data_IF_328659297122
#
_entry.id   IF_328659297122
#
_cell.length_a   1.000
_cell.length_b   1.000
_cell.length_c   1.000
_cell.angle_alpha   90.00
_cell.angle_beta   90.00
_cell.angle_gamma   90.00
#
_symmetry.space_group_name_H-M   'P 1'
#
loop_
_entity.id
_entity.type
_entity.pdbx_description
1 polymer ?
#
# COMPACT_ATOMS: atom_id res chain seq x y z
N UNK A 1 26.60 -88.94 -0.66
CA UNK A 1 25.42 -88.66 -0.06
C UNK A 1 25.87 -87.12 0.25
N UNK A 2 25.59 -86.29 -0.96
CA UNK A 2 25.58 -84.78 -0.77
C UNK A 2 24.62 -83.97 -1.05
N UNK A 3 23.97 -83.25 -0.03
CA UNK A 3 23.00 -81.90 0.08
C UNK A 3 23.75 -81.33 -0.68
N UNK A 4 23.08 -80.61 -1.79
CA UNK A 4 23.59 -79.37 -1.88
C UNK A 4 22.31 -78.08 -1.09
N UNK A 5 23.26 -77.26 -0.45
CA UNK A 5 22.51 -76.13 -0.42
C UNK A 5 22.38 -74.79 -0.97
N UNK A 6 21.08 -74.44 -1.46
CA UNK A 6 21.17 -73.28 -2.76
C UNK A 6 20.80 -71.89 -2.24
N UNK A 7 22.30 -71.22 -1.69
CA UNK A 7 21.90 -69.68 -1.53
C UNK A 7 21.22 -68.92 -2.19
N UNK A 8 19.93 -68.28 -2.11
CA UNK A 8 19.20 -67.19 -3.22
C UNK A 8 19.44 -66.05 -2.33
N UNK A 9 20.57 -65.55 -3.24
CA UNK A 9 20.63 -63.71 -3.25
C UNK A 9 19.42 -63.10 -3.82
N UNK A 10 18.87 -62.40 -2.94
CA UNK A 10 18.18 -61.10 -2.74
C UNK A 10 19.05 -60.04 -3.00
N UNK A 11 18.91 -59.45 -4.54
CA UNK A 11 19.39 -58.17 -4.81
C UNK A 11 18.17 -56.96 -4.43
N UNK A 12 18.22 -56.52 -3.55
CA UNK A 12 17.72 -55.08 -3.18
C UNK A 12 18.33 -54.07 -4.08
N UNK A 13 17.15 -54.39 -4.94
CA UNK A 13 17.54 -53.02 -5.73
C UNK A 13 16.96 -51.30 -4.90
N UNK A 14 17.57 -50.71 -4.25
CA UNK A 14 17.21 -49.50 -3.92
C UNK A 14 17.25 -48.36 -4.57
N UNK A 15 15.72 -47.96 -5.01
CA UNK A 15 15.45 -46.75 -5.90
C UNK A 15 15.84 -45.30 -5.18
N UNK A 16 17.22 -45.62 -5.44
CA UNK A 16 17.32 -43.91 -5.17
C UNK A 16 16.24 -42.92 -6.18
N UNK A 17 15.40 -42.86 -5.96
CA UNK A 17 14.90 -41.55 -6.52
C UNK A 17 15.88 -39.88 -6.61
N UNK A 18 16.29 -39.34 -7.54
CA UNK A 18 16.89 -38.39 -7.49
C UNK A 18 15.89 -37.22 -6.72
N UNK A 19 16.27 -36.89 -5.74
CA UNK A 19 16.47 -35.62 -4.81
C UNK A 19 16.24 -34.29 -5.89
N UNK A 20 15.37 -33.85 -6.57
CA UNK A 20 15.18 -32.59 -7.39
C UNK A 20 15.43 -31.51 -6.33
N UNK A 21 17.39 -31.58 -6.93
CA UNK A 21 17.63 -29.89 -6.39
C UNK A 21 16.49 -29.07 -7.02
N UNK A 22 15.78 -28.19 -6.26
CA UNK A 22 15.31 -26.93 -5.99
C UNK A 22 16.51 -26.46 -6.27
N UNK A 23 16.29 -25.69 -7.16
CA UNK A 23 16.93 -25.00 -7.92
C UNK A 23 16.88 -23.39 -6.54
N UNK A 24 17.67 -23.23 -5.84
CA UNK A 24 17.91 -22.21 -4.86
C UNK A 24 18.25 -21.00 -5.88
N UNK A 25 17.52 -20.32 -6.63
CA UNK A 25 17.18 -19.29 -7.02
C UNK A 25 17.10 -17.85 -5.68
N UNK A 26 18.56 -16.78 -5.80
CA UNK A 26 18.48 -16.42 -4.60
C UNK A 26 17.23 -15.55 -4.42
N UNK A 27 16.46 -15.67 -3.63
CA UNK A 27 15.13 -15.26 -3.01
C UNK A 27 15.91 -13.75 -2.94
N UNK A 28 14.77 -12.92 -2.25
CA UNK A 28 14.74 -11.40 -2.66
C UNK A 28 15.83 -11.14 -1.16
N UNK A 29 16.95 -10.35 -1.34
CA UNK A 29 18.52 -10.50 -0.64
C UNK A 29 18.16 -9.53 0.75
N UNK A 30 17.35 -8.57 1.18
CA UNK A 30 17.32 -7.75 1.77
C UNK A 30 16.32 -8.07 3.16
N UNK A 31 17.13 -9.14 3.96
CA UNK A 31 15.87 -9.36 5.16
C UNK A 31 15.68 -8.77 5.99
N UNK A 32 16.56 -7.56 6.50
CA UNK A 32 16.23 -6.43 7.71
C UNK A 32 14.73 -6.02 6.88
N UNK A 33 13.55 -6.24 7.83
CA UNK A 33 12.28 -5.50 7.19
C UNK A 33 11.98 -3.88 7.60
N UNK A 34 12.77 -3.49 8.12
CA UNK A 34 12.62 -2.12 7.83
C UNK A 34 13.59 -1.80 7.03
N UNK A 35 14.99 -1.95 6.81
CA UNK A 35 15.09 -1.94 5.85
C UNK A 35 15.28 -2.07 4.68
N UNK A 36 14.28 -3.28 4.30
CA UNK A 36 13.56 -3.72 2.72
C UNK A 36 12.20 -2.70 2.62
N UNK A 37 11.53 -1.90 3.43
CA UNK A 37 10.28 -0.96 3.35
C UNK A 37 11.26 0.29 3.05
N UNK A 38 12.48 0.68 3.68
CA UNK A 38 12.69 2.13 3.27
C UNK A 38 13.52 1.71 1.97
N UNK A 39 14.43 0.88 1.52
CA UNK A 39 15.66 1.17 0.44
C UNK A 39 14.39 -0.06 -0.79
N UNK A 40 13.48 -0.36 -0.51
CA UNK A 40 13.36 -1.26 -1.71
C UNK A 40 13.98 -2.46 -2.38
N UNK A 41 14.14 -2.74 -3.32
CA UNK A 41 14.71 -3.27 -3.86
C UNK A 41 16.40 -2.82 -4.69
N UNK A 42 17.25 -4.18 -4.51
CA UNK A 42 18.44 -3.28 -4.59
C UNK A 42 18.78 -3.37 -6.47
N UNK A 43 18.76 -1.98 -7.43
CA UNK A 43 18.99 -1.79 -8.49
C UNK A 43 19.32 -3.20 -9.43
N UNK A 44 20.46 -3.66 -9.08
CA UNK A 44 20.44 -4.38 -10.65
C UNK A 44 19.42 -6.19 -10.09
N UNK A 45 18.29 -5.90 -9.11
CA UNK A 45 17.63 -7.30 -9.06
C UNK A 45 15.93 -6.07 -9.40
N UNK A 46 15.74 -4.90 -9.70
CA UNK A 46 14.52 -4.64 -10.24
C UNK A 46 14.75 -4.83 -11.41
N UNK A 47 13.01 -5.05 -11.63
CA UNK A 47 12.47 -5.81 -12.75
C UNK A 47 12.43 -4.55 -13.82
N UNK A 48 12.70 -4.73 -14.85
CA UNK A 48 13.02 -3.24 -16.08
C UNK A 48 11.22 -2.73 -16.61
N UNK A 49 11.65 -1.80 -16.50
CA UNK A 49 10.17 -0.80 -16.90
C UNK A 49 10.60 0.32 -17.84
N UNK A 50 9.40 0.64 -18.64
CA UNK A 50 10.43 2.11 -19.26
C UNK A 50 10.12 3.23 -18.83
N UNK A 51 10.89 3.87 -19.16
CA UNK A 51 11.44 5.11 -18.73
C UNK A 51 9.91 6.28 -18.37
N UNK A 52 9.63 7.01 -17.24
CA UNK A 52 8.36 7.49 -17.08
C UNK A 52 7.73 8.44 -18.89
N UNK A 53 8.78 9.29 -19.62
CA UNK A 53 9.15 9.49 -20.51
C UNK A 53 8.22 8.88 -21.74
N UNK A 54 8.56 7.44 -21.80
CA UNK A 54 8.27 6.61 -22.81
C UNK A 54 6.86 5.92 -22.53
N UNK A 55 5.98 5.89 -21.39
CA UNK A 55 4.82 6.05 -20.69
C UNK A 55 3.89 6.96 -21.37
N UNK A 56 3.11 6.50 -22.69
CA UNK A 56 1.63 7.92 -22.51
C UNK A 56 0.93 7.69 -21.52
N UNK A 57 1.05 8.49 -20.70
CA UNK A 57 0.58 9.28 -19.43
C UNK A 57 -0.15 10.76 -19.50
N UNK A 58 -1.27 11.07 -18.43
CA UNK A 58 -1.83 12.27 -18.28
C UNK A 58 -2.15 12.30 -16.88
N UNK A 59 -1.70 13.63 -16.32
CA UNK A 59 -2.56 13.99 -14.74
C UNK A 59 -3.85 14.36 -15.46
N UNK A 60 -4.93 14.28 -14.67
CA UNK A 60 -6.39 14.29 -15.24
C UNK A 60 -6.87 14.51 -14.12
N UNK A 61 -8.40 15.04 -13.73
CA UNK A 61 -9.15 15.57 -12.76
C UNK A 61 -10.60 15.19 -12.58
N UNK A 62 -11.18 14.64 -11.86
CA UNK A 62 -12.78 14.95 -11.80
C UNK A 62 -13.48 15.56 -10.64
N UNK A 63 -14.64 15.76 -10.72
CA UNK A 63 -15.43 16.47 -9.77
C UNK A 63 -16.36 15.57 -9.09
N UNK A 64 -15.89 15.00 -8.00
CA UNK A 64 -16.77 13.76 -7.19
C UNK A 64 -18.15 14.33 -6.28
N UNK A 65 -17.87 15.60 -5.59
CA UNK A 65 -18.65 15.74 -5.07
C UNK A 65 -18.66 17.72 -5.18
N UNK A 66 -19.41 17.92 -6.29
CA UNK A 66 -19.65 19.00 -7.05
C UNK A 66 -20.33 20.19 -5.80
N UNK A 67 -21.06 19.83 -4.76
CA UNK A 67 -21.41 20.82 -4.39
C UNK A 67 -21.03 20.76 -2.64
N UNK A 68 -19.89 20.45 -2.78
CA UNK A 68 -19.04 20.51 -1.42
C UNK A 68 -18.67 21.80 -1.06
N UNK A 69 -18.73 22.80 -0.02
CA UNK A 69 -17.71 23.63 0.06
C UNK A 69 -16.67 22.72 0.57
N UNK A 70 -15.34 23.89 0.32
CA UNK A 70 -14.20 23.75 0.77
C UNK A 70 -13.64 25.46 1.13
N UNK A 71 -12.76 25.60 2.43
CA UNK A 71 -12.63 26.49 2.35
C UNK A 71 -11.42 27.23 1.73
N UNK A 72 -11.09 28.48 1.05
CA UNK A 72 -10.12 28.95 0.09
C UNK A 72 -9.20 28.31 -0.09
N UNK A 73 -8.46 28.48 1.38
CA UNK A 73 -7.17 27.72 1.04
C UNK A 73 -6.84 26.33 0.42
N UNK A 74 -7.99 25.24 0.71
CA UNK A 74 -8.55 24.29 -0.30
C UNK A 74 -8.93 24.41 -1.49
N UNK A 75 -9.06 25.67 -1.85
CA UNK A 75 -9.95 25.56 -3.88
C UNK A 75 -9.24 24.91 -4.90
N UNK A 76 -7.74 23.98 -4.05
CA UNK A 76 -7.14 23.41 -5.12
C UNK A 76 -7.76 21.82 -5.26
N UNK A 77 -8.00 21.44 -3.66
CA UNK A 77 -8.44 20.12 -4.17
C UNK A 77 -10.12 19.94 -3.86
N UNK A 78 -10.73 20.68 -5.25
CA UNK A 78 -12.10 20.66 -5.07
C UNK A 78 -12.38 19.48 -6.45
N UNK A 79 -11.31 19.02 -7.28
CA UNK A 79 -11.33 18.11 -7.73
C UNK A 79 -10.35 16.72 -7.89
N UNK A 80 -10.95 15.98 -7.87
CA UNK A 80 -9.95 14.70 -7.70
C UNK A 80 -9.16 14.45 -8.51
N UNK A 81 -7.58 14.26 -8.13
CA UNK A 81 -6.50 14.19 -9.34
C UNK A 81 -6.35 12.42 -9.54
N UNK A 82 -6.09 11.99 -10.85
CA UNK A 82 -6.06 10.86 -11.24
C UNK A 82 -4.77 10.83 -11.91
N UNK A 83 -3.67 9.85 -12.29
CA UNK A 83 -2.92 9.30 -13.58
C UNK A 83 -3.87 8.29 -14.24
N UNK A 84 -3.51 8.63 -15.63
CA UNK A 84 -3.94 7.76 -16.62
C UNK A 84 -2.96 7.69 -17.40
N UNK A 85 -2.62 6.00 -17.35
CA UNK A 85 -1.25 5.61 -18.65
C UNK A 85 -2.51 4.98 -19.52
N UNK A 86 -2.43 4.48 -20.92
CA UNK A 86 -2.72 4.14 -21.76
C UNK A 86 -2.76 3.76 -23.02
N UNK A 87 -3.09 2.85 -23.79
CA UNK A 87 -2.27 2.34 -25.05
C UNK A 87 -3.85 2.84 -26.18
N UNK A 88 -3.35 3.25 -27.83
CA UNK A 88 -4.44 3.58 -28.13
C UNK A 88 -5.31 2.33 -28.82
N UNK A 89 -4.91 1.04 -28.62
CA UNK A 89 -5.84 -0.28 -29.25
C UNK A 89 -6.51 -0.32 -27.69
N UNK A 90 -7.64 -1.29 -27.83
CA UNK A 90 -8.37 -1.71 -26.89
C UNK A 90 -7.77 -2.72 -25.47
N UNK A 91 -8.03 -2.37 -24.51
CA UNK A 91 -6.66 -3.17 -23.41
C UNK A 91 -7.60 -3.21 -22.00
N UNK A 92 -7.39 -4.12 -21.37
CA UNK A 92 -7.37 -4.31 -19.91
C UNK A 92 -7.50 -2.91 -19.54
N UNK A 93 -8.50 -2.31 -18.37
CA UNK A 93 -8.03 -1.73 -17.39
C UNK A 93 -7.92 -1.88 -16.28
N UNK A 94 -6.72 -1.43 -15.37
CA UNK A 94 -6.17 -1.97 -14.21
C UNK A 94 -6.64 -0.60 -13.16
N UNK A 95 -7.07 -0.57 -12.11
CA UNK A 95 -7.26 0.49 -11.40
C UNK A 95 -6.14 -0.11 -10.21
N UNK A 96 -5.52 1.17 -9.71
CA UNK A 96 -4.53 1.18 -9.14
C UNK A 96 -4.64 1.91 -7.51
N UNK A 97 -4.72 1.48 -6.94
CA UNK A 97 -5.14 2.36 -5.17
C UNK A 97 -4.01 2.47 -4.56
N UNK A 98 -3.56 3.33 -4.37
CA UNK A 98 -2.33 4.21 -2.91
C UNK A 98 -2.41 3.91 -1.98
N UNK A 99 -1.46 3.73 -1.15
CA UNK A 99 -1.55 3.47 0.28
C UNK A 99 -1.57 4.76 1.40
N UNK A 100 -1.50 4.20 2.45
CA UNK A 100 -2.10 5.14 3.68
C UNK A 100 -1.33 6.44 3.34
N UNK A 101 -1.98 7.63 3.12
CA UNK A 101 -1.58 9.21 3.11
C UNK A 101 -1.00 9.35 1.67
N UNK A 102 -0.86 8.47 0.64
CA UNK A 102 -0.02 8.57 -0.47
C UNK A 102 -1.00 8.63 -1.64
N UNK A 103 -0.69 10.20 -2.64
CA UNK A 103 -0.74 10.33 -3.85
C UNK A 103 -1.03 9.27 -4.43
N UNK A 104 -1.91 9.71 -6.38
CA UNK A 104 -1.94 9.18 -7.22
C UNK A 104 -0.10 9.26 -7.68
N UNK A 105 0.22 10.01 -7.50
CA UNK A 105 1.51 10.44 -8.17
C UNK A 105 2.93 9.68 -7.36
N UNK A 106 2.34 8.91 -6.27
CA UNK A 106 3.74 8.73 -5.29
C UNK A 106 4.47 7.31 -6.26
N UNK A 107 5.45 7.65 -6.06
CA UNK A 107 6.95 6.84 -6.87
C UNK A 107 6.85 5.28 -6.73
N UNK A 108 6.10 4.37 -5.97
CA UNK A 108 5.35 2.91 -5.09
C UNK A 108 4.84 2.69 -6.87
N UNK A 109 3.65 3.37 -7.03
CA UNK A 109 2.71 3.45 -7.82
C UNK A 109 3.10 3.77 -8.86
N UNK A 110 3.86 4.87 -9.36
CA UNK A 110 4.31 5.22 -10.76
C UNK A 110 5.19 3.85 -11.43
N UNK A 111 5.92 2.96 -10.20
CA UNK A 111 6.62 1.86 -10.68
C UNK A 111 5.77 0.77 -11.56
N UNK A 112 4.89 0.47 -10.22
CA UNK A 112 3.60 -0.75 -11.12
C UNK A 112 3.11 -0.21 -12.11
N UNK A 113 2.11 1.09 -12.10
CA UNK A 113 1.47 1.97 -13.15
C UNK A 113 2.41 1.35 -14.58
N UNK A 114 4.02 1.68 -14.31
CA UNK A 114 4.98 1.67 -15.53
C UNK A 114 4.97 0.32 -15.94
N UNK A 115 4.69 -0.92 -15.20
CA UNK A 115 4.73 -2.66 -15.26
C UNK A 115 3.94 -2.65 -15.71
N UNK A 116 2.49 -2.58 -15.34
CA UNK A 116 1.00 -2.71 -15.63
C UNK A 116 0.77 -2.08 -17.58
N UNK A 117 1.43 -0.93 -17.49
CA UNK A 117 1.19 -0.38 -18.92
C UNK A 117 1.98 -1.09 -20.29
N UNK A 118 3.81 -2.02 -19.66
CA UNK A 118 4.13 -2.40 -20.13
C UNK A 118 3.71 -3.50 -21.19
N UNK A 119 2.89 -4.18 -19.52
CA UNK A 119 2.23 -5.36 -19.80
C UNK A 119 0.76 -5.10 -20.79
N UNK A 120 1.07 -4.34 -21.56
CA UNK A 120 -0.56 -3.94 -22.56
C UNK A 120 -1.40 -3.19 -21.46
N UNK A 121 -1.67 -3.37 -20.42
CA UNK A 121 -2.58 -2.36 -19.70
C UNK A 121 -2.66 -0.95 -19.60
N UNK A 122 -4.19 -0.49 -19.90
CA UNK A 122 -4.45 0.91 -19.02
C UNK A 122 -4.59 0.71 -17.62
N UNK A 123 -4.00 2.11 -17.39
CA UNK A 123 -3.76 2.39 -16.17
C UNK A 123 -4.35 3.60 -15.10
N UNK A 124 -5.55 3.12 -14.32
CA UNK A 124 -5.84 4.64 -13.74
C UNK A 124 -5.51 4.17 -12.34
N UNK A 125 -4.64 5.20 -12.04
CA UNK A 125 -3.44 5.63 -10.44
C UNK A 125 -4.68 6.65 -9.76
N UNK A 126 -5.02 6.25 -8.63
CA UNK A 126 -5.74 6.90 -7.46
C UNK A 126 -5.44 7.10 -6.23
N UNK A 127 -5.21 8.21 -5.80
CA UNK A 127 -5.30 8.78 -4.28
C UNK A 127 -5.64 8.08 -3.58
N UNK A 128 -5.13 7.37 -2.38
CA UNK A 128 -5.71 6.65 -0.62
C UNK A 128 -6.83 7.48 -0.29
N UNK A 129 -7.92 7.14 0.25
CA UNK A 129 -8.84 7.65 0.83
C UNK A 129 -8.32 8.50 1.83
N UNK A 130 -7.24 8.21 2.68
CA UNK A 130 -6.61 9.27 3.50
C UNK A 130 -5.28 10.17 2.90
N UNK A 131 -5.43 10.37 2.02
CA UNK A 131 -4.70 11.71 0.79
C UNK A 131 -5.46 12.08 1.43
N UNK A 132 -4.95 13.57 1.51
CA UNK A 132 -5.77 15.26 1.29
C UNK A 132 -6.64 15.32 0.41
N UNK A 133 -6.35 15.12 -0.70
CA UNK A 133 -6.97 15.54 -2.31
C UNK A 133 -8.09 14.41 -1.95
N UNK A 134 -7.75 12.95 -2.14
CA UNK A 134 -9.30 13.08 -1.90
C UNK A 134 -10.06 12.44 -0.76
N UNK A 135 -9.79 13.04 0.36
CA UNK A 135 -10.65 13.58 1.81
C UNK A 135 -11.40 14.94 1.26
N UNK A 136 -10.52 15.52 0.58
CA UNK A 136 -11.30 16.79 0.09
C UNK A 136 -11.93 16.62 -0.77
N UNK A 137 -11.71 16.30 -1.92
CA UNK A 137 -12.61 16.02 -3.73
C UNK A 137 -13.92 14.57 -3.80
N UNK A 138 -13.33 13.78 -2.75
CA UNK A 138 -13.98 12.83 -2.87
C UNK A 138 -14.96 11.95 -1.68
N UNK A 139 -14.12 12.38 -0.11
CA UNK A 139 -14.97 11.52 0.72
C UNK A 139 -15.96 12.18 1.21
N UNK A 140 -17.25 11.28 1.11
CA UNK A 140 -18.44 11.71 1.28
C UNK A 140 -18.43 12.54 3.00
N UNK A 141 -17.88 11.51 3.93
CA UNK A 141 -17.95 11.74 5.46
C UNK A 141 -16.94 12.75 5.86
N UNK A 142 -15.67 12.98 4.92
CA UNK A 142 -14.61 13.21 5.32
C UNK A 142 -13.71 12.46 6.49
N UNK A 143 -14.38 11.45 6.60
CA UNK A 143 -13.54 10.65 8.02
C UNK A 143 -13.30 8.77 6.95
N UNK A 144 -12.02 9.14 6.47
CA UNK A 144 -11.98 7.85 5.79
C UNK A 144 -11.21 7.11 7.11
N UNK A 145 -11.39 5.50 6.60
CA UNK A 145 -10.86 4.19 7.64
C UNK A 145 -11.90 3.74 7.83
N UNK A 146 -13.38 3.63 7.13
CA UNK A 146 -14.06 2.66 7.46
C UNK A 146 -14.47 1.96 6.00
N UNK A 147 -13.98 1.17 5.93
CA UNK A 147 -13.65 -0.06 4.48
C UNK A 147 -14.89 0.14 3.87
N UNK A 148 -16.60 0.14 3.86
CA UNK A 148 -17.44 0.07 2.83
C UNK A 148 -17.53 1.42 2.53
N UNK A 149 -17.19 2.22 3.33
CA UNK A 149 -17.55 4.01 3.45
C UNK A 149 -16.33 4.49 1.84
N UNK A 150 -15.46 3.86 2.34
CA UNK A 150 -14.19 4.41 1.76
C UNK A 150 -13.94 3.23 0.11
N UNK A 151 -14.79 2.05 0.09
CA UNK A 151 -14.92 1.54 -1.28
C UNK A 151 -15.73 2.44 -2.04
N UNK A 152 -17.46 2.87 -1.55
CA UNK A 152 -18.32 3.55 -1.70
C UNK A 152 -18.03 4.58 -2.49
N UNK A 153 -16.83 6.05 -2.14
CA UNK A 153 -16.19 6.81 -2.31
C UNK A 153 -15.38 6.75 -3.83
N UNK A 154 -14.55 5.37 -3.71
CA UNK A 154 -13.83 5.06 -4.62
C UNK A 154 -14.40 4.23 -5.76
N UNK A 155 -15.61 3.87 -5.28
CA UNK A 155 -16.41 3.16 -6.46
C UNK A 155 -17.26 4.67 -7.68
N UNK A 156 -17.14 5.24 -6.67
CA UNK A 156 -17.67 6.46 -7.32
C UNK A 156 -16.79 7.65 -8.15
N UNK A 157 -15.61 7.22 -7.83
CA UNK A 157 -14.43 8.10 -7.83
C UNK A 157 -13.86 7.30 -9.44
N UNK A 158 -13.80 6.20 -9.11
CA UNK A 158 -13.31 5.46 -10.33
C UNK A 158 -14.47 5.05 -11.78
N UNK A 159 -15.45 5.02 -11.53
CA UNK A 159 -16.69 5.40 -12.38
C UNK A 159 -16.11 6.89 -13.36
N UNK A 160 -16.36 8.13 -12.29
CA UNK A 160 -16.10 9.19 -12.87
C UNK A 160 -14.67 9.42 -13.76
N UNK A 161 -13.62 8.37 -12.89
CA UNK A 161 -12.54 8.86 -13.94
C UNK A 161 -12.22 7.95 -14.80
N UNK A 162 -13.32 6.88 -15.13
CA UNK A 162 -13.34 6.09 -16.80
C UNK A 162 -14.19 6.72 -17.16
N UNK A 163 -15.43 7.38 -17.07
CA UNK A 163 -16.09 8.00 -17.74
C UNK A 163 -15.56 9.43 -18.51
N UNK A 164 -14.49 10.23 -17.53
CA UNK A 164 -13.78 11.33 -18.20
C UNK A 164 -12.98 10.74 -18.82
N UNK A 165 -11.99 9.51 -19.04
CA UNK A 165 -10.81 9.02 -20.18
C UNK A 165 -11.54 8.89 -21.06
N UNK A 166 -12.78 8.07 -21.45
CA UNK A 166 -13.38 7.44 -22.25
C UNK A 166 -13.23 8.97 -23.27
N UNK A 167 -13.89 9.66 -22.90
CA UNK A 167 -14.37 11.19 -23.41
C UNK A 167 -12.81 12.32 -23.75
N UNK A 168 -11.98 11.93 -23.09
CA UNK A 168 -10.50 12.83 -23.35
C UNK A 168 -9.80 12.05 -24.08
N UNK A 169 -10.02 10.84 -23.71
CA UNK A 169 -8.94 10.16 -24.78
C UNK A 169 -9.47 8.74 -25.53
N UNK A 170 -10.55 8.67 -26.43
CA UNK A 170 -11.40 7.79 -26.51
C UNK A 170 -10.33 6.70 -26.47
N UNK A 171 -10.91 6.15 -24.90
CA UNK A 171 -10.19 4.99 -23.88
C UNK A 171 -11.13 3.68 -24.67
N UNK A 172 -10.84 2.69 -24.92
CA UNK A 172 -11.36 1.88 -25.46
C UNK A 172 -10.90 0.51 -24.27
N UNK A 173 -11.92 0.03 -23.67
CA UNK A 173 -11.65 -0.86 -22.26
C UNK A 173 -12.17 -2.37 -22.84
N UNK A 174 -11.43 -3.52 -22.58
CA UNK A 174 -11.68 -4.62 -22.75
C UNK A 174 -12.19 -5.20 -21.42
N UNK A 175 -11.71 -5.11 -20.37
CA UNK A 175 -12.43 -5.53 -19.30
C UNK A 175 -11.80 -4.32 -17.77
N UNK A 176 -12.38 -5.18 -16.80
CA UNK A 176 -11.73 -4.04 -15.70
C UNK A 176 -10.75 -5.11 -14.70
N UNK A 177 -9.31 -4.63 -14.06
CA UNK A 177 -9.08 -5.30 -13.46
C UNK A 177 -8.71 -4.46 -12.02
N UNK A 178 -8.35 -4.58 -10.97
CA UNK A 178 -8.23 -3.67 -9.75
C UNK A 178 -7.09 -4.24 -8.97
N UNK A 179 -5.77 -3.49 -8.71
CA UNK A 179 -4.84 -3.54 -7.67
C UNK A 179 -4.86 -2.09 -6.36
N UNK A 180 -4.20 -2.90 -5.53
CA UNK A 180 -4.16 -2.33 -4.39
C UNK A 180 -2.59 -2.19 -3.55
N UNK A 181 -2.00 -1.03 -3.16
CA UNK A 181 -0.66 -1.12 -2.12
C UNK A 181 -1.34 -1.12 -0.86
N UNK A 182 -0.87 -1.70 0.30
CA UNK A 182 -0.83 -1.57 1.72
C UNK A 182 -2.67 -0.86 2.08
N UNK A 183 -3.15 -0.11 2.86
CA UNK A 183 -4.55 0.55 2.85
C UNK A 183 -5.11 0.51 1.32
N UNK A 184 -4.24 0.66 0.19
CA UNK A 184 -5.16 0.52 -1.02
C UNK A 184 -5.66 -0.57 -1.53
N UNK A 185 -4.88 -1.90 -0.81
CA UNK A 185 -4.97 -3.15 -0.99
C UNK A 185 -6.48 -3.35 0.06
N UNK A 186 -6.31 -2.67 1.30
CA UNK A 186 -7.92 -3.18 1.66
C UNK A 186 -9.12 -2.79 1.23
N UNK A 187 -8.73 -1.83 0.66
CA UNK A 187 -10.02 -0.75 0.09
C UNK A 187 -9.77 -1.21 -1.54
N UNK A 188 -9.40 -1.91 -2.10
CA UNK A 188 -9.40 -2.65 -3.22
C UNK A 188 -10.12 -3.90 -2.84
N UNK A 189 -10.34 -4.94 -1.90
CA UNK A 189 -10.49 -5.61 -1.45
C UNK A 189 -12.50 -5.62 -0.93
N UNK A 190 -12.47 -4.35 -0.35
CA UNK A 190 -14.05 -3.35 -0.38
C UNK A 190 -14.46 -3.21 -1.16
N UNK A 191 -14.13 -2.56 -2.70
CA UNK A 191 -14.44 -2.32 -3.59
C UNK A 191 -14.52 -3.27 -4.46
N UNK A 192 -14.54 -4.18 -4.57
CA UNK A 192 -14.68 -5.51 -5.28
C UNK A 192 -15.78 -6.39 -4.78
N UNK A 193 -15.35 -6.34 -3.13
CA UNK A 193 -16.83 -7.04 -2.87
C UNK A 193 -18.06 -6.30 -2.87
N UNK A 194 -17.89 -4.91 -3.24
CA UNK A 194 -19.06 -3.95 -3.09
C UNK A 194 -19.86 -3.92 -4.53
N UNK A 195 -18.52 -4.30 -5.67
CA UNK A 195 -19.17 -4.23 -7.12
C UNK A 195 -19.85 -5.83 -7.60
N UNK A 196 -19.63 -6.66 -6.56
CA UNK A 196 -20.79 -7.90 -6.39
C UNK A 196 -22.26 -7.66 -6.73
N UNK A 197 -22.55 -6.55 -5.77
CA UNK A 197 -23.47 -6.37 -6.18
C UNK A 197 -24.30 -5.27 -7.00
N UNK A 198 -23.24 -4.03 -7.55
CA UNK A 198 -23.36 -2.95 -8.16
C UNK A 198 -22.79 -3.33 -9.65
N UNK A 199 -22.51 -4.33 -10.12
CA UNK A 199 -22.08 -5.19 -11.55
C UNK A 199 -21.17 -4.25 -12.36
N UNK A 200 -20.92 -3.04 -12.07
CA UNK A 200 -20.25 -2.31 -12.81
C UNK A 200 -18.98 -2.57 -13.52
N UNK A 201 -18.35 -2.92 -12.80
CA UNK A 201 -16.72 -3.22 -13.35
C UNK A 201 -16.84 -4.45 -13.80
N UNK A 202 -17.63 -5.61 -12.52
CA UNK A 202 -17.07 -6.84 -12.76
C UNK A 202 -15.58 -7.05 -12.83
N UNK A 203 -14.86 -7.17 -11.79
CA UNK A 203 -13.25 -7.08 -11.76
C UNK A 203 -12.48 -8.58 -12.49
N UNK A 204 -12.24 -8.46 -13.47
CA UNK A 204 -12.00 -10.13 -14.17
C UNK A 204 -10.22 -10.41 -13.33
N UNK A 205 -10.02 -9.52 -12.29
CA UNK A 205 -8.53 -9.51 -11.49
C UNK A 205 -8.62 -8.59 -10.46
N UNK A 206 -8.58 -9.44 -9.14
CA UNK A 206 -7.99 -8.47 -8.15
C UNK A 206 -6.67 -8.95 -7.04
N UNK A 207 -6.13 -7.76 -7.17
CA UNK A 207 -4.42 -7.95 -6.61
C UNK A 207 -4.43 -7.00 -5.09
N UNK A 208 -4.33 -7.69 -4.32
CA UNK A 208 -3.85 -7.05 -2.91
C UNK A 208 -2.37 -7.11 -2.37
N UNK A 209 -1.75 -5.92 -2.40
CA UNK A 209 -0.45 -5.74 -2.81
C UNK A 209 -0.40 -5.73 -0.86
N UNK A 210 0.59 -6.22 0.20
CA UNK A 210 0.60 -6.20 1.07
C UNK A 210 -0.27 -5.57 2.40
N UNK A 211 -1.43 -6.32 1.86
CA UNK A 211 -3.05 -5.90 2.67
C UNK A 211 -3.00 -5.70 3.76
N UNK A 212 -3.17 -4.73 4.89
CA UNK A 212 -3.25 -4.57 6.10
C UNK A 212 -4.71 -5.63 6.12
N UNK A 213 -4.85 -6.91 7.50
CA UNK A 213 -5.85 -7.83 7.56
C UNK A 213 -7.02 -6.66 8.84
N UNK A 214 -6.20 -7.06 9.78
CA UNK A 214 -6.93 -6.04 10.86
C UNK A 214 -6.33 -4.32 11.11
N UNK A 215 -7.33 -3.11 10.36
CA UNK A 215 -6.49 -1.72 10.20
C UNK A 215 -6.26 -1.62 11.39
N UNK A 216 -7.00 -1.70 12.60
CA UNK A 216 -6.88 -0.70 14.12
C UNK A 216 -5.56 -1.50 14.88
N UNK A 217 -5.31 -3.03 14.33
CA UNK A 217 -3.90 -3.49 15.03
C UNK A 217 -3.09 -2.96 14.40
N UNK A 218 -3.15 -2.65 13.23
CA UNK A 218 -1.65 -2.44 11.82
C UNK A 218 -1.83 -1.02 12.07
N UNK A 219 -2.49 -0.17 12.71
CA UNK A 219 -2.33 1.10 13.09
C UNK A 219 -1.20 1.57 14.51
N UNK A 220 -1.97 0.77 15.12
CA UNK A 220 -1.62 0.61 16.37
C UNK A 220 0.03 0.16 16.32
N UNK A 221 0.35 -0.68 15.65
CA UNK A 221 1.85 -1.05 14.99
C UNK A 221 3.01 0.05 14.52
N UNK A 222 2.19 0.95 13.62
CA UNK A 222 2.47 1.87 12.81
C UNK A 222 2.80 3.19 14.28
N UNK A 223 1.95 3.34 14.75
CA UNK A 223 1.68 4.32 15.95
C UNK A 223 3.25 4.05 16.52
N UNK A 224 3.46 2.76 17.25
CA UNK A 224 4.47 2.12 17.92
C UNK A 224 5.80 2.28 17.60
N UNK A 225 5.92 2.52 15.54
CA UNK A 225 7.47 2.38 15.35
C UNK A 225 8.06 4.09 15.53
N UNK A 226 7.24 5.23 15.55
CA UNK A 226 7.47 6.38 15.62
C UNK A 226 8.03 6.59 17.18
N UNK A 227 7.49 5.97 18.29
CA UNK A 227 7.89 5.69 19.86
C UNK A 227 8.96 4.82 20.24
N UNK A 228 9.84 4.17 19.06
CA UNK A 228 10.84 3.12 19.57
C UNK A 228 11.91 4.20 20.29
N UNK A 229 12.76 3.79 20.99
CA UNK A 229 13.25 4.31 21.60
C UNK A 229 14.91 3.82 20.97
N UNK A 230 15.67 5.25 21.08
CA UNK A 230 16.82 5.28 20.16
C UNK A 230 17.82 5.66 21.62
N UNK A 231 19.00 4.76 21.79
CA UNK A 231 19.89 5.08 22.54
C UNK A 231 20.51 6.38 22.63
N UNK A 232 20.59 7.27 23.68
CA UNK A 232 21.28 9.05 23.58
C UNK A 232 20.49 9.77 22.56
N UNK A 233 19.11 9.51 22.26
CA UNK A 233 18.27 10.29 21.74
C UNK A 233 17.37 10.74 22.43
N UNK A 234 17.15 11.92 23.23
CA UNK A 234 15.65 11.88 23.63
C UNK A 234 14.74 13.15 22.76
N UNK A 235 13.55 12.82 22.20
CA UNK A 235 12.74 13.99 21.54
C UNK A 235 13.22 13.97 19.94
N UNK A 236 11.98 14.28 19.13
CA UNK A 236 12.09 14.64 17.79
C UNK A 236 12.92 15.43 17.35
N UNK A 237 13.41 16.22 17.71
CA UNK A 237 14.31 16.82 17.46
C UNK A 237 15.95 16.70 17.00
N UNK A 238 15.90 15.73 18.30
CA UNK A 238 17.40 15.41 19.04
C UNK A 238 17.56 13.96 17.77
N UNK A 239 16.50 13.60 17.24
CA UNK A 239 16.32 12.47 16.39
C UNK A 239 16.81 12.39 15.12
N UNK A 240 16.40 13.49 14.73
CA UNK A 240 16.55 14.31 13.31
C UNK A 240 18.10 14.65 13.33
N UNK A 241 18.44 15.10 14.44
CA UNK A 241 19.54 15.75 14.15
C UNK A 241 20.81 14.76 14.17
N UNK A 242 20.65 13.85 15.04
CA UNK A 242 21.18 12.38 14.65
C UNK A 242 21.46 11.18 13.74
N UNK A 243 20.26 11.64 12.91
CA UNK A 243 20.18 10.66 11.38
C UNK A 243 21.01 11.57 10.55
N UNK A 244 20.71 12.64 10.68
CA UNK A 244 21.98 14.00 10.13
C UNK A 244 23.83 13.85 10.05
N UNK A 245 23.76 13.59 11.84
CA UNK A 245 24.96 13.30 11.58
C UNK A 245 25.61 11.87 11.25
N UNK A 246 24.49 10.94 11.58
CA UNK A 246 24.98 9.81 10.57
C UNK A 246 25.51 10.28 8.96
N UNK A 247 24.28 10.37 8.35
CA UNK A 247 24.38 11.10 7.24
C UNK A 247 26.24 11.52 6.75
N UNK A 248 26.06 12.77 7.68
CA UNK A 248 27.32 13.25 7.09
C UNK A 248 28.48 12.71 7.46
N UNK A 249 28.45 12.05 8.14
CA UNK A 249 29.71 11.16 8.41
C UNK A 249 30.17 10.19 7.55
N UNK A 250 29.03 9.60 7.27
CA UNK A 250 29.09 8.47 5.84
C UNK A 250 29.53 10.02 4.52
N UNK A 251 29.00 10.63 4.64
CA UNK A 251 29.33 11.50 3.34
C UNK A 251 31.04 11.87 3.21
N UNK A 252 31.49 11.88 4.38
CA UNK A 252 33.20 12.42 4.92
C UNK A 252 33.69 11.14 4.52
N UNK A 253 33.38 10.15 4.74
CA UNK A 253 34.07 8.73 4.72
C UNK A 253 33.94 8.18 3.56
N UNK A 254 32.79 8.49 2.65
CA UNK A 254 32.61 7.94 1.07
C UNK A 254 33.26 8.98 -0.04
N UNK A 255 33.53 9.93 0.77
CA UNK A 255 34.25 10.88 -0.38
C UNK A 255 33.49 12.23 -1.40
N UNK A 256 32.02 11.36 -1.74
CA UNK A 256 30.89 11.52 -2.60
C UNK A 256 29.63 12.17 -1.74
N UNK A 257 29.71 12.87 -3.18
CA UNK A 257 27.93 13.79 -2.91
C UNK A 257 26.91 13.67 -3.27
N UNK A 258 26.77 11.90 -4.08
CA UNK A 258 26.10 11.43 -4.96
C UNK A 258 24.84 10.89 -4.14
N UNK A 259 23.68 11.53 -4.23
CA UNK A 259 22.32 11.19 -3.55
C UNK A 259 21.60 10.28 -4.45
N UNK A 260 22.23 9.33 -4.77
CA UNK A 260 21.63 8.42 -5.90
C UNK A 260 20.84 7.36 -4.89
N UNK A 261 20.12 6.71 -5.76
CA UNK A 261 19.42 5.15 -5.31
C UNK A 261 19.71 4.29 -4.60
N UNK A 262 21.09 4.15 -4.74
CA UNK A 262 22.43 3.29 -3.60
C UNK A 262 22.94 4.15 -2.51
N UNK A 263 22.59 5.00 -2.06
CA UNK A 263 22.81 5.72 -0.40
C UNK A 263 22.72 5.03 0.44
N UNK A 264 21.03 4.36 0.60
CA UNK A 264 20.97 3.83 2.32
C UNK A 264 21.48 2.47 2.20
N UNK A 265 21.84 1.85 1.13
CA UNK A 265 22.87 0.76 1.22
C UNK A 265 24.05 0.93 1.13
N UNK A 266 24.65 2.39 0.79
CA UNK A 266 25.99 2.02 1.41
C UNK A 266 26.14 2.32 2.59
N UNK A 267 25.10 3.81 3.36
CA UNK A 267 25.22 3.66 4.51
C UNK A 267 25.28 2.76 5.33
N UNK A 268 24.57 1.49 4.89
CA UNK A 268 24.27 0.46 5.65
C UNK A 268 25.03 -0.66 5.82
N UNK A 269 26.20 -0.41 4.71
CA UNK A 269 27.44 -0.97 4.42
C UNK A 269 28.61 -0.24 4.89
N UNK A 270 28.32 0.60 5.82
CA UNK A 270 29.32 1.36 6.75
C UNK A 270 29.40 1.09 8.02
N UNK A 271 30.07 1.62 8.86
CA UNK A 271 29.87 2.43 10.03
C UNK A 271 29.20 2.84 10.48
N UNK A 272 28.54 3.67 9.75
CA UNK A 272 28.02 4.69 9.77
C UNK A 272 26.19 4.12 9.74
N UNK A 273 25.92 2.91 9.56
CA UNK A 273 24.82 1.70 9.62
C UNK A 273 23.73 2.08 10.50
N UNK A 274 22.58 2.37 10.29
CA UNK A 274 21.21 2.51 10.53
C UNK A 274 21.07 1.20 11.75
N UNK A 275 20.71 1.23 12.57
CA UNK A 275 20.29 0.41 13.85
C UNK A 275 18.66 0.24 13.24
N UNK A 276 18.26 -0.87 13.92
CA UNK A 276 16.93 -1.11 13.18
C UNK A 276 15.81 -0.34 14.43
N UNK A 277 16.37 0.08 14.94
CA UNK A 277 15.43 1.11 15.84
C UNK A 277 15.42 2.20 15.18
N UNK A 278 16.54 2.75 14.76
CA UNK A 278 16.75 4.21 13.59
C UNK A 278 15.44 3.69 12.44
N UNK A 279 15.87 2.67 11.91
CA UNK A 279 14.83 2.56 10.70
C UNK A 279 13.57 2.15 10.88
N UNK A 280 12.94 1.87 12.37
CA UNK A 280 11.74 2.00 12.55
C UNK A 280 11.11 3.31 12.94
N UNK A 281 11.78 3.86 13.60
CA UNK A 281 11.49 5.60 13.90
C UNK A 281 11.61 5.84 12.63
N UNK A 282 12.30 6.21 11.94
CA UNK A 282 11.83 6.48 9.91
C UNK A 282 11.09 6.61 9.59
N UNK A 283 10.74 4.95 10.08
CA UNK A 283 8.89 4.46 9.24
C UNK A 283 8.29 5.55 9.91
N UNK A 284 8.24 5.07 11.49
CA UNK A 284 7.00 5.50 12.26
C UNK A 284 6.93 7.47 12.05
N UNK A 285 8.12 8.08 11.70
CA UNK A 285 8.24 9.26 12.00
C UNK A 285 7.26 9.96 10.09
N UNK A 286 7.52 8.68 9.21
CA UNK A 286 6.45 9.12 7.72
C UNK A 286 5.23 9.09 8.07
N UNK A 287 5.20 7.79 8.64
CA UNK A 287 3.66 7.74 8.98
C UNK A 287 2.87 8.32 9.81
N UNK A 288 3.66 9.25 11.32
CA UNK A 288 3.38 10.73 12.02
C UNK A 288 2.83 11.99 11.25
N UNK A 289 3.42 11.86 9.65
CA UNK A 289 3.28 12.75 8.98
C UNK A 289 1.97 12.73 8.32
N UNK A 290 1.89 11.37 7.70
CA UNK A 290 0.53 10.83 6.92
C UNK A 290 -0.74 10.70 8.28
N UNK A 291 -0.17 10.40 9.08
CA UNK A 291 -1.53 10.78 10.37
C UNK A 291 -2.03 12.29 10.51
N UNK A 292 -0.69 12.93 11.02
CA UNK A 292 -1.44 14.51 11.03
C UNK A 292 -1.83 15.14 9.66
N UNK A 293 -1.27 14.75 8.55
CA UNK A 293 -2.32 15.23 7.53
C UNK A 293 -4.15 15.10 7.11
N UNK A 294 -3.76 13.64 7.71
CA UNK A 294 -5.55 12.63 8.03
C UNK A 294 -6.22 13.63 8.81
N UNK A 295 -5.52 13.90 10.24
CA UNK A 295 -6.07 14.76 11.29
C UNK A 295 -6.61 16.08 11.05
N UNK A 296 -5.78 16.61 10.11
CA UNK A 296 -6.05 17.97 10.30
C UNK A 296 -6.97 18.49 9.01
N UNK A 297 -6.85 17.49 7.76
CA UNK A 297 -7.68 17.45 6.72
C UNK A 297 -9.56 16.54 7.18
N UNK A 298 -9.38 15.99 7.69
CA UNK A 298 -10.24 15.31 8.67
C UNK A 298 -11.30 16.61 9.16
N UNK A 299 -10.94 17.19 10.19
CA UNK A 299 -11.16 18.50 11.08
C UNK A 299 -11.37 19.62 10.24
N UNK A 300 -10.68 20.05 8.91
CA UNK A 300 -11.06 21.24 8.18
C UNK A 300 -12.38 20.69 7.41
N UNK A 301 -12.52 19.67 7.09
CA UNK A 301 -13.86 18.59 6.06
C UNK A 301 -15.26 18.58 7.26
N UNK A 302 -14.78 17.96 8.15
CA UNK A 302 -15.98 18.18 9.11
C UNK A 302 -16.34 19.40 10.23
N UNK A 303 -15.39 20.07 9.97
CA UNK A 303 -15.87 21.40 11.19
C UNK A 303 -15.10 21.39 12.37
N UNK A 304 -15.00 20.45 12.79
CA UNK A 304 -14.73 19.59 13.64
C UNK A 304 -13.73 20.96 15.19
N UNK A 305 -13.23 21.96 14.52
CA UNK A 305 -12.57 23.05 15.28
C UNK A 305 -11.57 22.59 16.11
N UNK A 306 -10.84 21.36 16.01
CA UNK A 306 -9.78 20.91 16.63
C UNK A 306 -8.70 21.59 16.36
N UNK A 307 -8.00 21.63 15.19
CA UNK A 307 -6.87 22.08 14.84
C UNK A 307 -7.35 23.39 14.21
N UNK A 308 -8.08 23.96 13.46
CA UNK A 308 -8.23 25.34 13.03
C UNK A 308 -9.53 25.62 13.34
N UNK A 309 -9.65 26.91 14.23
CA UNK A 309 -10.89 27.49 14.98
C UNK A 309 -12.23 26.85 14.29
N UNK A 310 -13.10 26.49 14.94
CA UNK A 310 -14.67 26.56 14.13
C UNK A 310 -14.82 27.98 13.46
N UNK A 311 -15.42 27.97 12.27
CA UNK A 311 -15.76 29.40 11.99
C UNK A 311 -14.94 30.08 11.69
N UNK A 312 -13.34 29.84 11.48
CA UNK A 312 -12.39 30.78 10.64
C UNK A 312 -12.40 30.08 9.14
N UNK A 313 -12.34 31.64 8.77
CA UNK A 313 -12.11 31.32 7.11
C UNK A 313 -10.91 30.90 6.56
N UNK A 314 -10.55 30.16 6.26
CA UNK A 314 -9.07 30.07 5.79
C UNK A 314 -8.82 30.48 4.38
N UNK A 315 -8.25 31.66 4.59
CA UNK A 315 -8.06 32.24 2.85
C UNK A 315 -6.69 31.43 2.26
N UNK A 316 -6.65 31.61 0.99
CA UNK A 316 -5.54 30.99 0.34
C UNK A 316 -4.06 31.99 0.64
N UNK A 317 -4.11 32.65 1.27
CA UNK A 317 -2.80 33.32 1.98
C UNK A 317 -2.57 33.17 3.74
N UNK A 318 -3.45 31.51 4.11
CA UNK A 318 -3.63 31.70 5.36
C UNK A 318 -2.00 30.38 5.63
N UNK A 319 -1.68 30.75 6.62
CA UNK A 319 -0.32 29.81 6.62
C UNK A 319 -0.79 28.41 7.81
N UNK A 320 -1.11 27.51 6.93
CA UNK A 320 -1.55 26.16 7.50
C UNK A 320 -0.84 25.68 8.63
N UNK A 321 0.78 26.34 8.52
CA UNK A 321 1.87 25.42 9.38
C UNK A 321 1.40 24.99 11.03
N UNK A 322 1.39 26.21 11.49
CA UNK A 322 0.77 26.42 13.12
C UNK A 322 -0.26 24.84 13.18
N UNK A 323 -1.36 24.82 12.25
CA UNK A 323 -2.84 24.12 12.88
C UNK A 323 -1.93 22.24 12.27
N UNK A 324 -1.01 22.20 11.39
CA UNK A 324 -0.37 21.31 10.92
C UNK A 324 0.73 20.63 12.12
N UNK A 325 1.27 21.53 12.71
CA UNK A 325 2.34 21.16 13.79
C UNK A 325 1.68 21.03 14.77
N UNK A 326 -0.14 21.49 15.36
CA UNK A 326 -0.91 20.51 16.38
C UNK A 326 -0.86 19.14 16.47
N UNK A 327 -1.64 19.09 14.82
CA UNK A 327 -2.13 17.91 14.04
C UNK A 327 -0.81 16.41 14.07
N UNK A 328 0.57 16.99 14.30
CA UNK A 328 1.85 16.11 14.59
C UNK A 328 1.58 15.47 15.77
N UNK A 329 0.77 15.86 17.07
CA UNK A 329 0.87 15.34 18.21
C UNK A 329 -0.05 14.23 18.09
N UNK A 330 -1.17 13.86 16.97
CA UNK A 330 -2.11 12.72 16.79
C UNK A 330 -1.87 12.36 15.87
N UNK A 331 -1.71 11.15 16.16
CA UNK A 331 -1.18 9.70 15.45
C UNK A 331 -2.47 9.25 14.97
N UNK A 332 -2.30 7.93 14.37
CA UNK A 332 -3.35 7.41 13.41
C UNK A 332 -4.35 6.41 14.93
N UNK A 333 -4.03 6.22 16.43
CA UNK A 333 -4.72 5.49 17.08
C UNK A 333 -5.26 7.32 17.78
N UNK A 334 -4.81 8.15 17.90
CA UNK A 334 -5.66 10.07 17.87
C UNK A 334 -6.63 10.03 17.33
N UNK A 335 -6.68 9.92 15.66
CA UNK A 335 -7.54 9.90 14.86
C UNK A 335 -8.69 9.12 15.14
N UNK A 336 -8.62 7.73 15.20
CA UNK A 336 -9.31 6.39 15.06
C UNK A 336 -10.30 7.06 16.72
N UNK A 337 -9.78 7.28 17.85
CA UNK A 337 -10.55 7.56 19.20
C UNK A 337 -10.87 8.87 19.03
N UNK A 338 -10.70 10.18 18.60
CA UNK A 338 -10.75 11.56 18.23
C UNK A 338 -12.04 11.92 17.32
N UNK A 339 -12.09 11.19 16.31
CA UNK A 339 -12.70 11.89 15.57
C UNK A 339 -13.39 10.40 14.97
N UNK A 340 -12.55 9.90 14.33
CA UNK A 340 -13.86 8.67 13.22
C UNK A 340 -14.86 7.27 14.42
N UNK A 341 -14.24 7.24 15.83
CA UNK A 341 -15.14 6.80 16.63
C UNK A 341 -16.35 7.20 17.02
N UNK A 342 -15.84 8.58 17.52
CA UNK A 342 -17.41 9.31 17.88
C UNK A 342 -18.12 9.49 16.27
N UNK A 343 -17.45 9.31 15.56
CA UNK A 343 -18.61 9.64 14.48
C UNK A 343 -19.16 8.34 13.62
N UNK A 344 -18.43 7.45 13.98
CA UNK A 344 -19.07 5.98 13.70
C UNK A 344 -19.90 5.18 14.73
N UNK A 345 -19.75 5.52 16.32
CA UNK A 345 -20.54 5.24 17.44
C UNK A 345 -21.81 6.01 17.37
N UNK A 346 -21.92 7.17 17.19
CA UNK A 346 -23.21 7.62 17.64
C UNK A 346 -24.19 7.59 16.41
N UNK A 347 -24.25 6.29 15.20
CA UNK A 347 -24.86 5.85 14.35
C UNK A 347 -25.22 4.04 14.80
N UNK A 348 -24.17 3.91 15.90
CA UNK A 348 -24.37 2.36 15.67
C UNK A 348 -24.48 2.14 17.35
N UNK A 349 -25.29 2.72 17.86
CA UNK A 349 -25.74 2.80 19.16
C UNK A 349 -25.38 1.40 20.00
N UNK A 350 -24.54 1.11 21.26
CA UNK A 350 -24.21 -0.03 22.13
C UNK A 350 -23.19 -0.84 21.50
N UNK A 351 -22.93 -0.42 20.22
CA UNK A 351 -21.78 -1.51 19.93
C UNK A 351 -19.73 -0.89 20.04
N UNK A 352 -19.31 -1.61 20.64
CA UNK A 352 -17.97 -1.38 21.19
C UNK A 352 -17.13 -0.83 19.81
N UNK A 353 -15.94 -0.41 20.05
CA UNK A 353 -14.80 -0.25 19.16
C UNK A 353 -14.22 -1.06 18.03
N UNK A 354 -14.54 -2.55 19.04
CA UNK A 354 -14.14 -3.92 18.50
C UNK A 354 -15.16 -4.20 17.56
N UNK A 355 -16.46 -3.46 17.22
CA UNK A 355 -17.27 -3.85 16.12
C UNK A 355 -16.89 -3.08 14.60
N UNK A 356 -16.71 -1.75 15.27
CA UNK A 356 -16.55 -0.70 14.22
C UNK A 356 -14.67 -1.77 13.37
N UNK A 357 -14.12 -2.05 14.60
CA UNK A 357 -12.56 -2.37 14.32
C UNK A 357 -12.56 -4.03 13.13
N UNK A 358 -13.67 -4.67 13.50
CA UNK A 358 -14.12 -5.97 12.34
C UNK A 358 -14.45 -6.02 11.44
N UNK A 359 -15.50 -4.64 11.45
CA UNK A 359 -16.43 -4.66 10.15
C UNK A 359 -15.44 -3.56 9.25
N UNK A 360 -14.50 -3.13 9.59
CA UNK A 360 -13.31 -2.60 8.71
C UNK A 360 -11.99 -3.35 8.48
N UNK A 361 -11.94 -4.50 8.99
CA UNK A 361 -11.60 -5.44 8.59
C UNK A 361 -11.59 -6.40 7.49
N UNK A 362 -10.68 -7.03 6.75
CA UNK A 362 -10.68 -8.16 5.86
C UNK A 362 -12.06 -9.47 6.38
N UNK A 363 -11.48 -9.62 7.97
CA UNK A 363 -12.40 -10.31 8.49
C UNK A 363 -13.77 -10.56 8.43
N UNK A 364 -14.48 -9.45 7.96
CA UNK A 364 -15.83 -9.47 7.79
C UNK A 364 -16.08 -9.95 6.53
N UNK A 365 -15.66 -9.82 5.57
CA UNK A 365 -15.56 -10.41 4.21
C UNK A 365 -14.63 -11.16 3.84
N UNK A 366 -14.53 -12.10 4.96
CA UNK A 366 -13.61 -13.61 4.56
C UNK A 366 -14.64 -14.69 3.73
N UNK A 367 -15.80 -15.06 3.80
CA UNK A 367 -16.24 -15.52 2.86
C UNK A 367 -16.51 -15.38 1.41
N UNK A 368 -16.47 -14.25 0.80
CA UNK A 368 -16.34 -13.83 -0.37
C UNK A 368 -14.64 -14.05 -0.91
N UNK A 369 -13.34 -13.25 -0.12
CA UNK A 369 -12.38 -13.67 -0.48
C UNK A 369 -11.99 -14.77 -0.67
N UNK A 370 -12.29 -15.70 0.17
CA UNK A 370 -12.17 -16.96 0.16
C UNK A 370 -12.88 -17.71 -1.30
N UNK A 371 -14.04 -17.53 -1.57
CA UNK A 371 -14.64 -18.26 -2.73
C UNK A 371 -14.63 -17.57 -3.92
N UNK A 372 -14.07 -15.90 -3.70
CA UNK A 372 -13.71 -15.22 -5.39
C UNK A 372 -12.21 -15.91 -5.98
N UNK A 373 -12.06 -16.77 -7.08
CA UNK A 373 -11.11 -17.31 -7.46
C UNK A 373 -10.71 -15.98 -8.70
N UNK A 374 -10.77 -15.13 -8.78
CA UNK A 374 -10.24 -13.96 -9.45
C UNK A 374 -9.87 -12.36 -8.55
N UNK A 375 -9.40 -13.19 -6.74
CA UNK A 375 -8.83 -12.07 -5.44
C UNK A 375 -7.64 -13.08 -5.74
N UNK A 376 -6.21 -12.45 -5.64
CA UNK A 376 -4.85 -12.55 -5.11
C UNK A 376 -4.57 -11.85 -3.52
N UNK A 377 -3.64 -12.32 -2.82
CA UNK A 377 -3.19 -11.58 -2.02
C UNK A 377 -1.27 -11.80 -2.14
N UNK A 378 -0.79 -10.54 -2.63
CA UNK A 378 0.49 -10.72 -1.87
C UNK A 378 1.51 -9.76 -0.63
N UNK A 379 1.88 -11.04 0.06
CA UNK A 379 2.86 -9.91 1.50
C UNK A 379 4.29 -10.94 1.79
N UNK A 380 4.58 -10.54 2.99
CA UNK A 380 5.67 -10.98 3.00
C UNK A 380 5.45 -11.47 4.62
N UNK A 381 6.26 -12.29 4.82
CA UNK A 381 6.49 -13.28 6.13
C UNK A 381 6.82 -12.41 7.32
N UNK A 382 7.27 -11.32 7.00
CA UNK A 382 8.47 -10.48 7.99
C UNK A 382 7.60 -8.82 8.05
N UNK A 383 6.49 -8.65 6.97
CA UNK A 383 5.60 -7.58 7.12
C UNK A 383 5.52 -6.86 8.72
N UNK A 384 6.28 -5.97 8.92
CA UNK A 384 6.03 -5.76 10.66
C UNK A 384 4.26 -5.05 10.35
N UNK A 385 3.34 -4.16 9.87
CA UNK A 385 2.46 -3.88 10.07
C UNK A 385 1.38 -5.43 10.39
N UNK A 386 1.37 -6.61 9.94
CA UNK A 386 0.84 -7.61 10.10
C UNK A 386 0.91 -8.52 11.43
N UNK A 387 0.10 -8.73 12.26
CA UNK A 387 0.32 -9.96 13.34
C UNK A 387 0.81 -11.11 12.90
N UNK A 388 1.33 -12.23 13.26
CA UNK A 388 1.21 -13.86 12.82
C UNK A 388 -0.54 -14.34 12.50
N UNK A 389 -1.02 -13.97 13.23
CA UNK A 389 -2.50 -14.22 13.23
C UNK A 389 -3.38 -13.43 11.46
N UNK A 390 -2.88 -12.55 11.56
CA UNK A 390 -3.11 -11.65 10.12
C UNK A 390 -2.12 -11.99 8.98
N UNK A 391 -1.04 -12.72 9.07
CA UNK A 391 -0.17 -13.56 7.76
C UNK A 391 -1.26 -14.87 7.99
N UNK A 392 -1.51 -15.39 9.28
CA UNK A 392 -1.92 -16.78 8.53
C UNK A 392 -3.59 -16.71 7.98
N UNK A 393 -4.10 -15.76 8.54
CA UNK A 393 -5.48 -15.56 8.03
C UNK A 393 -4.96 -15.00 6.31
N UNK A 394 -4.44 -14.38 5.79
CA UNK A 394 -4.01 -14.43 4.55
C UNK A 394 -3.69 -15.70 3.68
N UNK A 395 -2.46 -16.33 3.97
CA UNK A 395 -2.59 -17.99 3.86
C UNK A 395 -3.59 -18.79 3.54
N UNK A 396 -4.44 -18.97 4.99
CA UNK A 396 -5.62 -19.75 4.99
C UNK A 396 -6.58 -19.32 3.70
N UNK A 397 -6.92 -18.63 4.28
CA UNK A 397 -8.13 -17.39 3.33
C UNK A 397 -7.97 -17.61 1.05
N UNK A 398 -6.83 -16.83 1.26
CA UNK A 398 -6.20 -17.37 -0.25
C UNK A 398 -5.40 -18.43 -0.64
N UNK A 399 -5.13 -19.43 -0.40
CA UNK A 399 -4.69 -20.67 -0.56
C UNK A 399 -3.98 -20.43 -1.72
N UNK A 400 -3.61 -21.06 -2.36
CA UNK A 400 -2.76 -20.70 -3.45
C UNK A 400 -2.70 -19.38 -4.00
N UNK A 401 -3.75 -18.78 -4.12
CA UNK A 401 -3.42 -17.53 -4.47
C UNK A 401 -3.12 -16.47 -3.31
N UNK A 402 -2.45 -17.17 -2.55
CA UNK A 402 -1.26 -16.16 -1.43
C UNK A 402 -0.18 -16.44 -2.16
N UNK A 403 0.28 -15.13 -2.25
CA UNK A 403 1.79 -15.27 -2.65
C UNK A 403 2.75 -14.52 -1.88
N UNK A 404 2.94 -15.06 -1.07
CA UNK A 404 3.83 -15.54 0.19
C UNK A 404 5.66 -15.33 0.06
N UNK A 405 6.07 -14.54 0.31
CA UNK A 405 7.29 -13.96 0.45
C UNK A 405 7.76 -14.09 1.83
N UNK A 406 8.73 -15.21 2.31
CA UNK A 406 10.01 -15.11 3.59
C UNK A 406 10.15 -13.52 3.98
N UNK A 407 10.51 -12.47 3.15
CA UNK A 407 11.23 -11.33 3.37
C UNK A 407 10.72 -10.08 2.66
N UNK A 408 10.91 -8.90 2.56
CA UNK A 408 10.66 -7.67 1.66
C UNK A 408 10.16 -6.93 2.95
N UNK A 409 9.46 -6.83 4.28
CA UNK A 409 9.21 -6.10 5.17
C UNK A 409 7.99 -5.69 4.56
N UNK A 410 7.34 -4.47 4.56
CA UNK A 410 5.99 -3.59 3.68
C UNK A 410 6.34 -3.31 2.33
N UNK A 411 6.46 -4.55 1.58
CA UNK A 411 6.52 -3.76 0.21
C UNK A 411 7.66 -3.22 -0.33
N UNK A 412 9.14 -3.86 0.40
CA UNK A 412 10.08 -3.78 0.00
C UNK A 412 10.44 -4.61 -1.54
N UNK A 413 9.96 -5.52 -1.79
CA UNK A 413 10.51 -6.18 -2.41
C UNK A 413 8.89 -5.73 -4.15
N UNK A 414 8.22 -5.35 -4.32
CA UNK A 414 7.56 -4.81 -4.97
C UNK A 414 7.95 -4.94 -6.77
N UNK A 415 9.55 -4.53 -6.64
CA UNK A 415 10.19 -4.21 -7.83
C UNK A 415 11.00 -5.34 -7.88
N UNK A 416 11.36 -6.69 -7.00
CA UNK A 416 12.04 -7.60 -7.27
C UNK A 416 11.45 -8.64 -9.10
N UNK A 417 12.16 -8.75 -9.46
CA UNK A 417 12.22 -9.65 -10.96
C UNK A 417 10.96 -10.55 -10.83
N UNK A 418 10.97 -11.55 -9.53
CA UNK A 418 10.63 -12.38 -9.16
C UNK A 418 8.95 -12.16 -8.74
N UNK A 419 9.02 -11.19 -7.94
CA UNK A 419 7.64 -10.62 -7.28
C UNK A 419 6.50 -9.69 -8.51
N UNK A 420 7.69 -9.01 -9.48
CA UNK A 420 7.13 -8.69 -10.38
C UNK A 420 6.42 -9.57 -11.61
N UNK A 421 6.96 -10.67 -11.83
CA UNK A 421 6.78 -11.34 -12.65
C UNK A 421 5.23 -12.21 -12.36
N UNK A 422 5.54 -12.71 -10.88
CA UNK A 422 4.05 -13.18 -10.57
C UNK A 422 2.88 -12.12 -9.96
N UNK A 423 3.05 -11.00 -10.07
CA UNK A 423 2.40 -9.58 -9.76
C UNK A 423 1.94 -9.52 -11.32
N UNK A 424 2.53 -9.84 -12.49
CA UNK A 424 1.96 -9.71 -13.74
C UNK A 424 1.36 -11.07 -14.53
N UNK A 425 1.82 -12.01 -13.93
CA UNK A 425 1.36 -13.80 -14.70
C UNK A 425 -0.41 -13.31 -13.58
N UNK A 426 -0.06 -13.29 -12.54
CA UNK A 426 -1.55 -13.00 -11.89
C UNK A 426 -2.74 -12.29 -12.99
N UNK A 427 -2.31 -10.83 -12.64
CA UNK A 427 -2.48 -9.27 -13.19
C UNK A 427 -2.99 -9.71 -14.63
N UNK A 428 -2.10 -10.45 -16.07
CA UNK A 428 -2.79 -11.01 -17.58
C UNK A 428 -3.57 -11.76 -17.35
N UNK A 429 -3.96 -12.70 -16.22
CA UNK A 429 -4.49 -13.99 -16.39
C UNK A 429 -4.37 -14.93 -17.55
N UNK A 430 -4.40 -16.53 -17.17
CA UNK A 430 -3.93 -17.49 -17.97
C UNK A 430 -4.11 -17.26 -19.30
N UNK A 431 -4.03 -16.72 -20.08
CA UNK A 431 -3.68 -17.20 -21.47
C UNK A 431 -3.50 -18.55 -21.94
N UNK A 432 -4.21 -19.29 -21.40
CA UNK A 432 -4.47 -20.62 -22.24
C UNK A 432 -5.20 -20.75 -23.25
N UNK A 433 -4.51 -20.45 -24.02
CA UNK A 433 -4.16 -20.62 -25.21
C UNK A 433 -3.57 -21.72 -26.34
#
# INVERSE_FOLDING_TARGET
MNRYLRFSCICLATLLAPLAQADDEPGYPVTNPFLATIVGTPPQLVWPVPDELEVRQSDLSVRVLPERYLPPALSRYRELHYRLAWHNQPAPLVFLIAGTGSGYDSPRLDYLKRAFWQAGMHVIVLSSPTNHDFIAAASHSGLPGLGQNDARDLHSAMSLAVEHARKEKNLQISEYRLAGFSLGALNAAFVAHLDQDLQQFNFSRTLLLNPPVDLYTSIKRLDALARTQIDGVSGGDSFYEHIFQKLARYFEESGGTDVESGLFYGIQSSDSALTDAELATLIGAVFRFAAADLNFMADLITHGGRYAPAGETLKVSTSLTPYLRRALFCDFSCYLETQLWPAWSSRNEGKGIEAMAWETSLYSIEPFLRNNPDIAALTNADDFILSGDNYRFIADTFGERAFLYPHGGHGGNLQYLDTVKQILAFMEGDNDE
#
